data_IF_380905789924
#
_entry.id   IF_380905789924
#
_cell.length_a   1.000
_cell.length_b   1.000
_cell.length_c   1.000
_cell.angle_alpha   90.00
_cell.angle_beta   90.00
_cell.angle_gamma   90.00
#
_symmetry.space_group_name_H-M   'P 1'
#
loop_
_entity.id
_entity.type
_entity.pdbx_description
1 polymer ?
#
# COMPACT_ATOMS: atom_id res chain seq x y z
N UNK A 1 3.48 -36.78 6.70
CA UNK A 1 2.62 -37.27 6.29
C UNK A 1 1.36 -36.39 6.17
N UNK A 2 0.95 -36.20 4.52
CA UNK A 2 0.40 -35.55 4.23
C UNK A 2 -1.01 -34.67 4.78
N UNK A 3 -1.10 -33.57 4.48
CA UNK A 3 -2.86 -32.87 4.90
C UNK A 3 -2.93 -31.17 4.12
N UNK A 4 -2.83 -31.87 2.70
CA UNK A 4 -3.09 -30.68 1.93
C UNK A 4 -4.76 -31.10 1.16
N UNK A 5 -5.86 -30.89 1.89
CA UNK A 5 -6.55 -31.29 1.00
C UNK A 5 -7.92 -30.26 1.99
N UNK A 6 -8.94 -29.41 1.41
CA UNK A 6 -9.88 -29.05 1.59
C UNK A 6 -10.43 -27.46 0.97
N UNK A 7 -10.32 -27.47 0.31
CA UNK A 7 -11.22 -26.08 -0.61
C UNK A 7 -11.78 -26.44 -1.97
N UNK A 8 -12.43 -27.51 -1.44
CA UNK A 8 -13.62 -27.89 -3.05
C UNK A 8 -15.52 -28.14 -2.30
N UNK A 9 -15.58 -26.91 -2.51
CA UNK A 9 -17.37 -26.88 -1.90
C UNK A 9 -18.01 -26.64 -3.59
N UNK A 10 -18.59 -27.37 -3.60
CA UNK A 10 -19.81 -27.77 -5.06
C UNK A 10 -20.66 -26.82 -4.86
N UNK A 11 -21.03 -26.20 -6.31
CA UNK A 11 -21.78 -25.39 -6.52
C UNK A 11 -21.96 -25.43 -8.20
N UNK A 12 -22.05 -26.82 -8.69
CA UNK A 12 -22.92 -26.73 -9.97
C UNK A 12 -24.50 -26.81 -10.16
N UNK A 13 -25.21 -25.60 -10.37
CA UNK A 13 -26.38 -25.50 -11.13
C UNK A 13 -26.68 -24.63 -11.86
N UNK A 14 -26.68 -24.19 -12.92
CA UNK A 14 -27.12 -24.67 -14.05
C UNK A 14 -28.04 -22.91 -14.36
N UNK A 15 -27.42 -22.25 -15.60
CA UNK A 15 -28.89 -21.91 -16.25
C UNK A 15 -28.16 -21.46 -18.33
N UNK A 16 -28.89 -21.31 -19.01
CA UNK A 16 -28.62 -21.77 -20.30
C UNK A 16 -28.44 -20.58 -21.25
N UNK A 17 -27.19 -21.15 -22.20
CA UNK A 17 -27.33 -21.01 -23.84
C UNK A 17 -26.89 -19.88 -23.78
N UNK A 18 -25.91 -19.19 -25.20
CA UNK A 18 -26.08 -18.56 -26.27
C UNK A 18 -24.84 -19.11 -27.19
N UNK A 19 -25.52 -18.99 -28.82
CA UNK A 19 -25.01 -19.70 -29.74
C UNK A 19 -23.84 -19.51 -30.39
N UNK A 20 -22.92 -19.96 -31.12
CA UNK A 20 -21.87 -19.87 -31.36
C UNK A 20 -22.51 -19.34 -32.75
N UNK A 21 -21.48 -18.42 -34.00
CA UNK A 21 -21.49 -18.07 -34.96
C UNK A 21 -19.96 -18.38 -35.46
N UNK A 22 -19.80 -19.18 -36.64
CA UNK A 22 -18.48 -19.32 -37.57
C UNK A 22 -18.41 -18.00 -38.19
N UNK A 23 -16.90 -18.02 -38.97
CA UNK A 23 -16.58 -17.02 -39.80
C UNK A 23 -15.23 -17.02 -40.22
N UNK A 24 -14.96 -18.21 -40.89
CA UNK A 24 -13.44 -18.39 -41.52
C UNK A 24 -13.40 -17.36 -42.67
N UNK A 25 -12.50 -16.76 -43.22
CA UNK A 25 -11.96 -16.01 -44.47
C UNK A 25 -10.92 -15.88 -45.04
N UNK A 26 -10.06 -16.38 -45.74
CA UNK A 26 -9.23 -15.83 -46.00
C UNK A 26 -8.69 -14.98 -47.05
N UNK A 27 -7.01 -14.12 -47.11
CA UNK A 27 -6.69 -14.68 -48.42
C UNK A 27 -6.66 -13.06 -49.18
N UNK A 28 -5.48 -11.99 -48.45
CA UNK A 28 -4.93 -11.68 -50.12
C UNK A 28 -3.59 -10.68 -49.97
N UNK A 29 -3.02 -11.24 -50.61
CA UNK A 29 -1.35 -10.99 -50.55
C UNK A 29 -1.62 -9.28 -51.91
N UNK A 30 -0.77 -8.24 -51.40
CA UNK A 30 -0.78 -6.96 -52.43
C UNK A 30 0.28 -6.05 -51.79
N UNK A 31 1.63 -6.05 -51.98
CA UNK A 31 2.41 -5.14 -51.63
C UNK A 31 2.42 -4.28 -52.91
N UNK A 32 2.47 -2.49 -52.86
CA UNK A 32 3.32 -2.10 -53.76
C UNK A 32 4.03 -0.95 -53.06
N UNK A 33 5.19 -0.54 -53.49
CA UNK A 33 6.33 0.96 -53.49
C UNK A 33 6.10 1.04 -52.13
N UNK A 34 7.93 1.40 -51.65
CA UNK A 34 8.71 1.86 -51.20
C UNK A 34 9.06 3.16 -52.03
N UNK A 35 8.42 4.80 -51.94
CA UNK A 35 9.01 5.92 -52.62
C UNK A 35 8.86 6.95 -51.41
N UNK A 36 10.24 7.14 -51.37
CA UNK A 36 10.48 8.58 -50.63
C UNK A 36 9.42 9.56 -50.27
N UNK A 37 9.85 9.72 -48.91
CA UNK A 37 9.06 10.91 -48.14
C UNK A 37 9.75 11.41 -46.82
N UNK A 38 11.11 11.24 -47.09
CA UNK A 38 12.41 11.98 -46.00
C UNK A 38 11.39 13.71 -45.87
N UNK A 39 10.81 14.22 -45.06
CA UNK A 39 10.72 15.57 -44.67
C UNK A 39 8.78 15.58 -43.60
N UNK A 40 9.03 15.33 -43.05
CA UNK A 40 7.78 14.88 -41.86
C UNK A 40 8.32 14.53 -40.30
N UNK A 41 9.25 14.27 -40.03
CA UNK A 41 9.57 13.31 -38.70
C UNK A 41 9.87 14.27 -37.67
N UNK A 42 10.01 15.61 -37.92
CA UNK A 42 10.56 16.81 -36.93
C UNK A 42 9.56 17.42 -36.11
N UNK A 43 8.37 17.15 -36.24
CA UNK A 43 7.40 17.71 -35.47
C UNK A 43 6.45 16.97 -34.38
N UNK A 44 6.50 15.61 -33.99
CA UNK A 44 5.44 15.01 -33.71
C UNK A 44 6.59 14.30 -32.20
N UNK A 45 7.14 14.64 -31.86
CA UNK A 45 8.30 14.52 -30.34
C UNK A 45 7.89 15.65 -29.46
N UNK A 46 7.25 16.48 -29.84
CA UNK A 46 6.92 17.50 -28.27
C UNK A 46 5.31 16.91 -27.81
N UNK A 47 5.91 15.36 -28.17
CA UNK A 47 4.58 14.66 -26.82
C UNK A 47 4.42 15.59 -25.71
N UNK A 48 4.20 16.47 -25.09
CA UNK A 48 4.75 17.44 -23.82
C UNK A 48 3.84 16.25 -22.87
N UNK A 49 4.91 15.36 -21.96
CA UNK A 49 4.79 15.05 -20.28
C UNK A 49 3.71 15.67 -20.29
N UNK A 50 2.16 15.95 -20.27
CA UNK A 50 1.58 16.59 -19.23
C UNK A 50 2.04 16.18 -18.00
N UNK A 51 3.07 16.26 -17.30
CA UNK A 51 3.68 16.13 -15.94
C UNK A 51 2.40 16.78 -15.22
N UNK A 52 2.31 16.15 -14.19
CA UNK A 52 1.15 16.48 -13.04
C UNK A 52 1.31 17.84 -12.52
N UNK A 53 1.31 18.77 -12.57
CA UNK A 53 1.51 19.97 -12.13
C UNK A 53 0.98 20.22 -10.39
N UNK A 54 1.49 18.96 -9.66
CA UNK A 54 1.44 19.08 -8.27
C UNK A 54 2.30 19.94 -7.83
N UNK A 55 2.05 21.27 -8.02
CA UNK A 55 3.05 22.22 -7.03
C UNK A 55 1.82 22.95 -5.83
N UNK A 56 1.51 22.06 -5.20
CA UNK A 56 1.50 22.88 -4.02
C UNK A 56 2.28 23.95 -3.78
N UNK A 57 2.03 25.38 -3.86
CA UNK A 57 2.58 26.05 -2.89
C UNK A 57 2.77 26.02 -1.76
N UNK A 58 4.10 26.22 -1.09
CA UNK A 58 3.85 25.85 0.40
C UNK A 58 3.78 26.93 0.84
N UNK A 59 2.90 28.20 0.92
CA UNK A 59 1.85 29.03 1.27
C UNK A 59 0.63 28.44 1.05
N UNK A 60 -0.02 27.21 0.71
CA UNK A 60 -0.89 27.38 0.89
C UNK A 60 -1.79 26.47 1.94
N UNK A 61 -2.56 26.62 2.36
CA UNK A 61 -2.70 25.81 3.90
C UNK A 61 -3.84 24.19 3.60
N UNK A 62 -4.43 24.11 2.17
CA UNK A 62 -5.07 23.06 1.63
C UNK A 62 -4.89 22.96 0.22
N UNK A 63 -4.87 22.27 -0.21
CA UNK A 63 -4.61 22.34 -1.96
C UNK A 63 -5.37 20.99 -2.27
N UNK A 64 -5.77 21.37 -3.81
CA UNK A 64 -6.49 20.29 -4.48
C UNK A 64 -5.41 19.27 -4.76
N UNK A 65 -5.22 18.37 -5.03
CA UNK A 65 -4.85 16.97 -5.78
C UNK A 65 -5.50 16.24 -6.57
N UNK A 66 -5.31 15.99 -7.84
CA UNK A 66 -5.48 15.47 -9.27
C UNK A 66 -4.95 14.02 -9.69
N UNK A 67 -5.24 12.92 -10.03
CA UNK A 67 -4.27 11.97 -10.07
C UNK A 67 -5.56 11.24 -11.67
N UNK A 68 -4.99 11.45 -12.82
CA UNK A 68 -6.24 11.03 -13.53
C UNK A 68 -5.57 9.42 -14.05
N UNK A 69 -4.89 8.57 -13.53
CA UNK A 69 -4.87 7.06 -13.94
C UNK A 69 -4.28 6.48 -12.85
N UNK A 70 -4.59 6.14 -12.02
CA UNK A 70 -4.24 5.82 -10.85
C UNK A 70 -3.61 4.21 -11.04
N UNK A 71 -3.94 3.61 -11.54
CA UNK A 71 -3.75 2.18 -11.68
C UNK A 71 -1.62 1.77 -12.08
N UNK A 72 -1.52 2.75 -12.56
CA UNK A 72 0.07 3.02 -12.99
C UNK A 72 0.56 4.07 -12.39
N UNK A 73 -0.01 5.01 -11.79
CA UNK A 73 0.90 6.39 -11.31
C UNK A 73 2.02 5.85 -10.54
N UNK A 74 1.92 5.20 -9.42
CA UNK A 74 2.91 5.06 -8.54
C UNK A 74 4.62 4.50 -8.64
N UNK A 75 4.04 3.26 -9.62
CA UNK A 75 5.05 2.40 -10.45
C UNK A 75 6.05 3.74 -11.35
N UNK A 76 5.26 4.39 -12.38
CA UNK A 76 5.58 5.37 -12.74
C UNK A 76 6.15 6.54 -12.35
N UNK A 77 5.71 6.82 -11.25
CA UNK A 77 6.66 7.95 -10.68
C UNK A 77 7.68 8.18 -9.29
N UNK A 78 8.34 6.95 -9.88
CA UNK A 78 10.11 6.44 -9.31
C UNK A 78 9.38 6.28 -7.37
N UNK A 79 8.06 5.63 -7.47
CA UNK A 79 7.79 4.83 -6.11
C UNK A 79 7.86 3.30 -6.41
N UNK A 80 8.28 3.17 -4.80
CA UNK A 80 8.68 1.42 -4.89
C UNK A 80 7.87 1.21 -4.08
N UNK A 81 7.07 -0.30 -4.02
CA UNK A 81 6.46 -0.93 -3.34
C UNK A 81 6.98 -1.02 -2.09
N UNK A 82 6.26 -0.93 -0.81
CA UNK A 82 7.06 -1.70 0.67
C UNK A 82 6.03 -2.72 0.66
N UNK A 83 6.90 -3.51 0.88
CA UNK A 83 6.27 -4.73 1.47
C UNK A 83 6.67 -5.27 2.54
N UNK A 84 6.17 -5.34 3.58
CA UNK A 84 6.46 -5.55 5.27
C UNK A 84 6.91 -7.09 5.31
N UNK A 85 7.43 -7.76 6.47
CA UNK A 85 7.89 -9.00 6.61
C UNK A 85 6.25 -10.05 7.08
N UNK A 86 4.98 -9.15 7.26
CA UNK A 86 3.95 -9.87 7.90
C UNK A 86 2.82 -8.90 6.96
N UNK A 87 2.38 -9.92 6.31
CA UNK A 87 0.91 -8.96 5.33
C UNK A 87 -0.09 -8.22 6.10
N UNK A 88 -0.16 -7.32 5.40
CA UNK A 88 -1.53 -6.16 5.58
C UNK A 88 -2.62 -6.60 6.17
N UNK A 89 -3.36 -6.36 6.91
CA UNK A 89 -4.79 -7.24 7.40
C UNK A 89 -5.25 -6.65 5.77
N UNK A 90 -6.89 -7.73 5.56
CA UNK A 90 -7.79 -7.44 4.82
C UNK A 90 -8.43 -7.77 5.30
N UNK A 91 -10.11 -8.04 3.81
CA UNK A 91 -11.25 -8.26 3.95
C UNK A 91 -11.47 -9.69 3.94
N UNK A 92 -13.09 -10.15 4.39
CA UNK A 92 -12.96 -11.89 4.48
C UNK A 92 -12.86 -12.05 3.24
N UNK A 93 -12.47 -11.35 1.80
CA UNK A 93 -12.66 -12.46 0.89
C UNK A 93 -11.26 -12.00 -0.05
N UNK A 94 -10.43 -11.48 0.62
CA UNK A 94 -9.40 -10.77 0.01
C UNK A 94 -9.37 -9.70 -1.37
N UNK A 95 -10.55 -9.43 -1.32
CA UNK A 95 -10.81 -8.07 -2.35
C UNK A 95 -10.73 -6.88 -2.58
N UNK A 96 -10.31 -6.63 -1.03
CA UNK A 96 -9.20 -5.38 -0.81
C UNK A 96 -7.99 -5.96 -0.41
N UNK A 97 -7.23 -5.45 -1.28
CA UNK A 97 -5.54 -4.78 -0.56
C UNK A 97 -5.19 -3.75 -0.59
N UNK A 98 -4.11 -3.57 0.03
CA UNK A 98 -3.48 -2.51 0.47
C UNK A 98 -2.04 -2.69 0.19
N UNK A 99 -1.39 -1.67 -0.20
CA UNK A 99 -0.56 -1.34 -1.13
C UNK A 99 0.13 0.11 -0.37
N UNK A 100 1.43 -0.21 0.07
CA UNK A 100 1.92 0.86 0.18
C UNK A 100 3.25 1.50 -0.50
N UNK A 101 3.26 2.51 -0.77
CA UNK A 101 4.48 3.08 -1.90
C UNK A 101 5.76 3.78 -1.04
N UNK A 102 6.45 3.89 -1.27
CA UNK A 102 7.29 4.89 -1.10
C UNK A 102 8.46 6.01 -2.03
N UNK A 103 8.38 6.83 -1.64
CA UNK A 103 9.10 7.56 -2.92
C UNK A 103 10.14 8.28 -2.57
N UNK A 104 11.53 8.23 -2.46
CA UNK A 104 12.39 9.12 -1.67
C UNK A 104 13.55 9.62 -3.16
N UNK A 105 13.36 11.43 -2.65
CA UNK A 105 14.08 12.23 -4.17
C UNK A 105 15.37 11.71 -4.25
N UNK A 106 16.07 11.58 -5.61
CA UNK A 106 16.81 11.32 -5.98
C UNK A 106 17.88 11.74 -5.82
N UNK A 107 19.30 11.15 -5.70
CA UNK A 107 19.99 11.56 -4.75
C UNK A 107 20.39 11.97 -3.20
N UNK A 108 19.26 12.17 -2.67
CA UNK A 108 19.12 11.96 -1.28
C UNK A 108 18.75 10.77 -0.61
N UNK A 109 19.52 11.20 0.85
CA UNK A 109 19.63 9.88 1.97
C UNK A 109 18.82 9.46 3.16
N UNK A 110 18.46 8.50 3.47
CA UNK A 110 17.93 8.40 4.63
C UNK A 110 19.04 7.96 5.53
N UNK A 111 18.21 8.46 6.87
CA UNK A 111 18.99 8.64 7.78
C UNK A 111 19.13 8.02 9.16
N UNK A 112 19.60 7.44 10.08
CA UNK A 112 19.07 6.83 11.01
C UNK A 112 19.35 7.55 12.69
N UNK A 113 18.66 7.46 13.31
CA UNK A 113 18.62 8.62 15.00
C UNK A 113 18.47 7.10 15.77
N UNK A 114 19.18 7.00 16.77
CA UNK A 114 19.05 6.44 18.21
C UNK A 114 17.88 6.89 19.11
N UNK A 115 17.24 6.25 19.27
CA UNK A 115 16.03 7.03 20.37
C UNK A 115 16.46 6.24 21.94
N UNK A 116 17.04 7.13 22.49
CA UNK A 116 17.72 6.31 23.58
C UNK A 116 16.48 5.99 24.88
N UNK A 117 15.39 6.88 24.88
CA UNK A 117 14.25 6.17 25.64
C UNK A 117 13.01 5.36 24.92
N UNK A 118 13.15 5.24 24.19
CA UNK A 118 12.78 3.78 23.59
C UNK A 118 13.99 2.69 23.13
N UNK A 119 15.06 2.69 23.59
CA UNK A 119 15.96 1.70 22.80
C UNK A 119 16.62 1.76 21.79
N UNK A 120 16.24 2.22 20.67
CA UNK A 120 16.27 1.61 19.47
C UNK A 120 16.56 2.50 18.56
N UNK A 121 16.99 2.28 17.22
CA UNK A 121 17.10 2.99 15.90
C UNK A 121 15.78 3.34 15.33
N UNK A 122 15.65 4.85 14.82
CA UNK A 122 14.92 4.66 13.64
C UNK A 122 14.96 5.58 12.40
N UNK A 123 14.31 5.34 11.26
CA UNK A 123 14.36 5.97 10.35
C UNK A 123 14.49 7.72 10.05
N UNK A 124 15.33 8.65 9.63
CA UNK A 124 14.92 9.82 9.52
C UNK A 124 15.43 10.23 7.74
N UNK A 125 14.20 10.20 6.96
CA UNK A 125 13.52 10.40 5.58
C UNK A 125 14.63 12.10 5.46
N UNK A 126 14.80 12.06 4.48
CA UNK A 126 15.18 13.25 3.94
C UNK A 126 13.86 14.32 3.66
N UNK A 127 13.92 15.71 3.20
CA UNK A 127 12.79 16.71 2.57
C UNK A 127 12.53 15.95 1.21
N UNK A 128 11.03 16.26 0.85
CA UNK A 128 10.67 15.58 -0.25
C UNK A 128 10.26 13.89 -0.64
N UNK A 129 10.41 12.99 0.39
CA UNK A 129 10.39 11.52 0.70
C UNK A 129 8.73 12.14 0.59
N UNK A 130 8.14 10.85 0.40
CA UNK A 130 6.70 10.74 0.02
C UNK A 130 6.17 9.20 0.42
N UNK A 131 5.55 8.74 1.10
CA UNK A 131 4.37 7.69 1.12
C UNK A 131 3.54 7.15 1.63
N UNK A 132 2.91 6.36 0.56
CA UNK A 132 1.35 6.70 0.26
C UNK A 132 1.12 5.17 0.29
N UNK A 133 -0.55 4.95 1.43
CA UNK A 133 -1.26 3.99 1.29
C UNK A 133 -2.45 3.65 0.44
N UNK A 134 -2.15 2.74 -0.78
CA UNK A 134 -3.28 3.00 -1.89
C UNK A 134 -3.89 1.23 -1.27
N UNK A 135 -5.57 1.65 -1.34
CA UNK A 135 -6.17 0.43 -1.05
C UNK A 135 -6.57 0.46 -2.27
N UNK A 136 -6.80 -0.80 -2.91
CA UNK A 136 -7.34 -1.31 -3.99
C UNK A 136 -8.55 -2.22 -3.61
N UNK A 137 -9.53 -2.59 -5.03
CA UNK A 137 -10.22 -3.51 -4.91
C UNK A 137 -10.69 -4.47 -6.33
N UNK A 138 -10.39 -5.58 -6.23
CA UNK A 138 -10.72 -6.54 -7.09
C UNK A 138 -11.99 -6.80 -8.26
N UNK A 139 -11.62 -6.51 -9.18
CA UNK A 139 -12.82 -7.38 -9.69
C UNK A 139 -12.50 -8.12 -10.96
N UNK A 140 -13.75 -8.43 -11.60
CA UNK A 140 -13.63 -9.02 -13.19
C UNK A 140 -13.95 -10.94 -12.80
N UNK A 141 -13.71 -10.90 -11.72
CA UNK A 141 -13.88 -12.84 -11.45
C UNK A 141 -12.14 -12.94 -10.59
N UNK A 142 -12.08 -14.22 -11.43
CA UNK A 142 -11.15 -15.32 -10.25
C UNK A 142 -9.60 -15.51 -11.21
N UNK A 143 -10.10 -15.05 -12.15
CA UNK A 143 -9.06 -15.20 -13.11
C UNK A 143 -7.51 -14.36 -13.19
N UNK A 144 -6.27 -15.10 -13.74
CA UNK A 144 -5.28 -14.44 -13.65
C UNK A 144 -5.19 -13.21 -14.55
N UNK A 145 -4.89 -12.41 -13.84
CA UNK A 145 -4.79 -10.80 -14.46
C UNK A 145 -6.60 -10.18 -14.01
N UNK A 146 -7.20 -10.27 -12.86
CA UNK A 146 -7.98 -9.33 -12.13
C UNK A 146 -7.66 -7.76 -12.31
N UNK A 147 -8.68 -7.32 -12.73
CA UNK A 147 -8.31 -5.59 -12.75
C UNK A 147 -8.88 -5.53 -11.32
N UNK A 148 -7.48 -3.84 -10.98
CA UNK A 148 -7.95 -3.55 -9.77
C UNK A 148 -8.40 -2.08 -9.63
N UNK A 149 -9.24 -1.54 -8.70
CA UNK A 149 -9.45 -0.23 -8.72
C UNK A 149 -9.21 0.37 -7.71
N UNK A 150 -8.37 1.48 -7.85
CA UNK A 150 -8.15 1.92 -6.05
C UNK A 150 -9.21 2.71 -5.93
N UNK A 151 -9.67 2.50 -4.44
CA UNK A 151 -10.69 3.53 -3.43
C UNK A 151 -10.20 3.73 -2.53
N UNK A 152 -9.17 4.77 -2.13
CA UNK A 152 -8.67 5.46 -1.31
C UNK A 152 -7.13 5.17 -1.22
N UNK A 153 -6.64 6.44 -0.97
CA UNK A 153 -5.11 6.43 -1.18
C UNK A 153 -4.90 7.55 -0.12
N UNK A 154 -3.99 7.49 0.48
CA UNK A 154 -3.72 8.26 2.04
C UNK A 154 -1.97 8.54 2.00
N UNK A 155 -1.88 9.54 2.32
CA UNK A 155 -0.08 9.71 1.95
C UNK A 155 0.36 10.63 3.09
N UNK A 156 1.68 10.90 3.20
CA UNK A 156 2.39 12.19 3.47
C UNK A 156 3.35 12.48 3.07
N UNK A 157 3.87 13.61 2.93
CA UNK A 157 5.30 14.30 2.64
C UNK A 157 6.26 14.64 3.20
N UNK A 158 7.49 14.38 3.47
CA UNK A 158 8.38 15.12 4.17
C UNK A 158 8.66 16.78 3.48
N UNK A 159 7.83 17.28 4.31
CA UNK A 159 8.34 19.12 3.93
C UNK A 159 9.80 18.99 3.54
N UNK A 160 9.89 20.46 3.00
CA UNK A 160 11.79 20.98 2.90
C UNK A 160 11.76 21.95 4.40
N UNK A 161 10.96 22.22 4.67
CA UNK A 161 11.30 22.75 6.14
C UNK A 161 10.87 22.42 7.81
N UNK A 162 10.59 20.46 7.11
CA UNK A 162 10.45 19.90 8.13
C UNK A 162 8.86 19.57 8.73
N UNK A 163 7.98 20.33 8.28
CA UNK A 163 6.83 19.83 8.50
C UNK A 163 6.33 18.93 7.39
N UNK A 164 5.10 18.10 7.69
CA UNK A 164 4.87 16.83 7.22
C UNK A 164 3.17 17.55 6.05
N UNK A 165 3.28 17.01 4.90
CA UNK A 165 1.84 17.28 4.78
C UNK A 165 1.29 16.20 4.57
N UNK A 166 0.09 15.92 5.52
CA UNK A 166 -0.90 14.64 4.24
C UNK A 166 -1.44 14.70 3.19
N UNK A 167 -2.24 13.96 2.75
CA UNK A 167 -3.01 14.21 1.86
C UNK A 167 -3.64 12.57 1.63
N UNK A 168 -5.27 12.76 1.16
CA UNK A 168 -5.90 11.65 0.95
C UNK A 168 -6.72 12.43 -0.45
N UNK A 169 -6.64 11.02 -1.54
CA UNK A 169 -7.41 11.20 -2.16
C UNK A 169 -8.55 9.69 -2.60
N UNK A 170 -9.48 10.22 -2.94
CA UNK A 170 -10.72 9.62 -3.18
C UNK A 170 -11.35 8.88 -4.88
N UNK A 171 -11.45 8.13 -5.26
CA UNK A 171 -12.08 8.33 -6.93
C UNK A 171 -13.41 9.23 -7.25
N UNK A 172 -12.88 10.28 -8.07
CA UNK A 172 -13.98 11.11 -8.33
C UNK A 172 -15.26 10.69 -8.91
N UNK A 173 -15.70 9.62 -9.19
CA UNK A 173 -17.01 8.84 -9.55
C UNK A 173 -16.73 7.42 -9.29
N UNK A 174 -17.92 6.57 -9.68
CA UNK A 174 -17.93 5.13 -9.81
C UNK A 174 -17.46 4.39 -10.83
N UNK A 175 -16.54 4.84 -11.70
CA UNK A 175 -15.86 3.84 -13.02
C UNK A 175 -14.51 3.26 -11.84
N UNK A 176 -14.25 2.18 -12.78
CA UNK A 176 -13.51 1.24 -12.43
C UNK A 176 -12.04 1.76 -12.19
N UNK A 177 -11.53 2.50 -13.23
CA UNK A 177 -10.80 3.34 -13.04
C UNK A 177 -10.36 4.74 -13.14
N UNK A 178 -11.83 5.00 -12.53
CA UNK A 178 -12.03 6.79 -12.36
C UNK A 178 -10.90 7.24 -11.84
N UNK A 179 -10.14 8.43 -12.37
CA UNK A 179 -9.54 9.55 -11.80
C UNK A 179 -9.42 9.31 -10.01
N UNK A 180 -8.55 9.96 -9.27
CA UNK A 180 -8.59 10.30 -8.08
C UNK A 180 -8.31 11.92 -8.17
N UNK A 181 -9.45 12.48 -6.75
CA UNK A 181 -9.33 13.33 -6.46
C UNK A 181 -9.21 13.84 -5.18
N UNK A 182 -8.17 14.76 -4.40
CA UNK A 182 -8.21 14.70 -2.68
C UNK A 182 -7.57 16.07 -2.66
N UNK A 183 -7.32 16.39 -1.33
CA UNK A 183 -6.36 17.74 -0.69
C UNK A 183 -5.30 17.27 0.62
N UNK A 184 -4.22 17.92 0.19
CA UNK A 184 -3.63 17.93 0.84
C UNK A 184 -3.35 19.37 1.93
N UNK A 185 -2.64 19.01 3.07
CA UNK A 185 -2.34 20.22 4.05
C UNK A 185 -1.52 19.96 5.16
N UNK A 186 -0.79 21.00 6.07
CA UNK A 186 0.27 20.56 6.79
C UNK A 186 -0.51 19.58 7.93
N UNK A 187 0.52 18.91 8.66
CA UNK A 187 0.20 17.37 9.63
C UNK A 187 0.06 18.17 10.89
N UNK A 188 0.33 19.31 10.89
CA UNK A 188 0.54 20.02 12.25
C UNK A 188 -1.26 21.49 12.20
N UNK A 189 -1.83 21.35 11.40
CA UNK A 189 -2.95 22.67 11.27
C UNK A 189 -3.90 21.57 11.34
N UNK A 190 -4.90 21.79 12.55
CA UNK A 190 -6.01 20.77 12.82
C UNK A 190 -7.45 22.04 12.14
N UNK A 191 -6.97 23.41 11.41
CA UNK A 191 -7.84 23.87 10.71
C UNK A 191 -7.98 23.68 9.45
N UNK A 192 -7.15 23.65 9.27
CA UNK A 192 -6.57 22.63 7.51
C UNK A 192 -6.89 21.13 7.14
N UNK A 193 -6.81 20.77 8.44
CA UNK A 193 -7.16 19.54 8.34
C UNK A 193 -8.90 18.88 8.25
N UNK A 194 -9.40 19.91 8.88
CA UNK A 194 -11.37 20.10 8.99
C UNK A 194 -11.29 20.59 7.73
N UNK A 195 -11.01 21.34 7.31
CA UNK A 195 -11.42 22.14 5.57
C UNK A 195 -10.82 20.96 4.33
N UNK A 196 -9.96 20.31 4.52
CA UNK A 196 -9.35 19.32 3.51
C UNK A 196 -10.29 18.27 4.24
N UNK A 197 -10.84 17.65 4.93
CA UNK A 197 -11.79 16.44 5.30
C UNK A 197 -13.32 16.97 4.70
N UNK A 198 -13.79 18.16 5.04
CA UNK A 198 -15.09 18.50 4.97
C UNK A 198 -15.28 18.93 3.33
N UNK A 199 -13.94 18.85 2.43
CA UNK A 199 -14.00 19.35 0.99
C UNK A 199 -14.28 17.74 0.44
N UNK A 200 -13.27 16.95 0.79
CA UNK A 200 -13.39 15.14 1.02
C UNK A 200 -14.48 14.17 0.98
N UNK A 201 -15.24 14.95 1.91
CA UNK A 201 -16.75 14.83 2.20
C UNK A 201 -17.87 15.22 1.03
N UNK A 202 -17.98 16.35 0.90
CA UNK A 202 -18.60 16.64 -0.01
C UNK A 202 -18.57 16.31 -1.64
N UNK A 203 -17.11 16.23 -1.59
CA UNK A 203 -17.23 15.01 -2.91
C UNK A 203 -17.64 13.43 -3.24
N UNK A 204 -17.31 13.05 -2.20
CA UNK A 204 -17.27 11.73 -1.99
C UNK A 204 -18.88 11.62 -1.90
N UNK A 205 -19.29 11.99 -1.39
CA UNK A 205 -21.33 11.90 -0.38
C UNK A 205 -21.97 11.99 -2.58
N UNK A 206 -21.18 12.47 -3.26
CA UNK A 206 -22.30 12.08 -4.71
C UNK A 206 -21.34 11.33 -5.73
N UNK A 207 -20.19 11.71 -5.20
CA UNK A 207 -19.54 10.10 -5.69
C UNK A 207 -19.87 8.53 -5.97
N UNK A 208 -20.14 7.96 -7.14
CA UNK A 208 -20.21 6.12 -6.79
C UNK A 208 -18.66 5.88 -6.19
N UNK A 209 -19.11 4.33 -6.04
CA UNK A 209 -17.73 3.87 -5.42
C UNK A 209 -17.49 3.16 -6.65
N UNK A 210 -16.27 2.99 -6.83
CA UNK A 210 -15.72 1.78 -7.59
C UNK A 210 -16.40 0.59 -7.73
N UNK A 211 -16.14 0.00 -9.21
CA UNK A 211 -17.06 -0.56 -9.70
C UNK A 211 -18.75 -0.85 -9.77
N UNK A 212 -19.11 -0.03 -9.83
CA UNK A 212 -20.49 0.46 -9.80
C UNK A 212 -20.81 -0.30 -8.37
N UNK A 213 -20.20 0.40 -7.23
CA UNK A 213 -21.22 0.27 -5.95
C UNK A 213 -21.56 1.66 -5.76
N UNK A 214 -22.55 1.66 -5.09
CA UNK A 214 -23.35 2.56 -4.14
C UNK A 214 -22.40 4.09 -3.93
N UNK A 215 -22.65 5.06 -3.83
CA UNK A 215 -22.11 6.27 -3.16
C UNK A 215 -21.95 5.80 -1.77
N UNK A 216 -21.12 6.63 -1.05
CA UNK A 216 -21.11 6.36 0.43
C UNK A 216 -22.55 6.99 1.14
N UNK A 217 -22.81 5.59 2.03
CA UNK A 217 -23.95 6.12 2.96
C UNK A 217 -23.80 7.36 4.24
N UNK A 218 -24.46 7.75 5.29
CA UNK A 218 -24.57 8.76 5.95
C UNK A 218 -23.36 7.95 7.14
N UNK A 219 -23.06 6.75 7.33
CA UNK A 219 -22.63 5.88 8.07
C UNK A 219 -21.06 6.04 7.56
N UNK A 220 -20.92 5.79 5.91
CA UNK A 220 -20.22 5.64 5.42
C UNK A 220 -19.12 6.62 5.18
N UNK A 221 -19.59 8.10 5.24
CA UNK A 221 -19.25 9.14 5.17
C UNK A 221 -18.16 9.58 6.45
N UNK A 222 -19.58 9.19 7.79
CA UNK A 222 -18.73 9.37 8.89
C UNK A 222 -17.61 8.93 9.48
N UNK A 223 -17.33 7.85 8.91
CA UNK A 223 -16.32 6.49 9.25
C UNK A 223 -15.16 7.43 8.19
N UNK A 224 -15.46 7.87 6.79
CA UNK A 224 -14.51 8.35 6.07
C UNK A 224 -13.89 9.58 6.75
N UNK A 225 -14.86 10.74 7.63
CA UNK A 225 -14.15 11.66 8.02
C UNK A 225 -13.52 11.66 9.77
N UNK A 226 -14.30 10.04 10.46
CA UNK A 226 -13.03 10.06 11.27
C UNK A 226 -11.44 9.31 10.45
N UNK A 227 -11.33 8.93 10.01
CA UNK A 227 -10.46 8.08 9.25
C UNK A 227 -9.04 8.58 8.58
N UNK A 228 -10.08 10.25 8.57
CA UNK A 228 -9.22 11.52 8.04
C UNK A 228 -8.31 12.42 9.18
N UNK A 229 -8.56 11.84 10.43
CA UNK A 229 -7.76 12.38 11.53
C UNK A 229 -6.20 11.41 11.62
N UNK A 230 -5.46 11.72 10.28
CA UNK A 230 -4.07 10.75 9.77
C UNK A 230 -3.35 11.47 11.08
N UNK A 231 -3.25 12.29 11.86
CA UNK A 231 -1.97 12.99 13.17
C UNK A 231 -2.13 11.56 13.83
N UNK A 232 -3.46 11.04 14.60
CA UNK A 232 -3.20 10.06 15.09
C UNK A 232 -2.27 8.64 14.72
N UNK A 233 -2.73 8.19 13.71
CA UNK A 233 -2.13 7.07 13.42
C UNK A 233 -0.27 7.29 13.04
N UNK A 234 -0.28 8.59 12.15
CA UNK A 234 1.46 9.03 12.80
C UNK A 234 1.82 9.75 13.34
N UNK A 235 1.74 9.60 14.29
CA UNK A 235 2.80 10.49 15.34
C UNK A 235 4.15 9.94 15.17
N UNK A 236 4.87 10.65 15.31
CA UNK A 236 6.56 10.76 15.20
C UNK A 236 7.24 9.81 16.18
N UNK A 237 7.72 8.81 15.92
CA UNK A 237 8.87 7.91 17.04
C UNK A 237 7.26 7.45 18.17
N UNK A 238 6.43 6.89 17.23
CA UNK A 238 5.44 6.21 18.19
C UNK A 238 6.07 5.07 18.37
N UNK A 239 6.05 4.29 19.85
CA UNK A 239 6.06 3.39 20.66
C UNK A 239 5.33 2.10 20.53
N UNK A 240 6.06 0.99 20.28
CA UNK A 240 5.24 -0.29 20.13
C UNK A 240 3.96 -0.09 21.37
N UNK A 241 4.42 -0.12 22.97
CA UNK A 241 3.99 -0.17 24.47
C UNK A 241 2.53 0.57 24.15
N UNK A 242 2.53 2.29 23.70
CA UNK A 242 1.55 2.92 23.58
C UNK A 242 0.50 2.10 22.42
N UNK A 243 0.40 1.55 21.62
CA UNK A 243 -1.03 0.83 20.74
C UNK A 243 -1.40 -0.20 21.42
N UNK A 244 -0.98 -1.00 22.50
CA UNK A 244 -1.59 -1.78 23.04
C UNK A 244 -2.78 -1.39 23.75
N UNK A 245 -2.45 -0.03 24.82
CA UNK A 245 -3.14 0.77 25.40
C UNK A 245 -4.23 1.59 24.60
N UNK A 246 -4.34 1.61 23.57
CA UNK A 246 -4.96 2.45 23.05
C UNK A 246 -5.91 2.38 21.75
N UNK A 247 -6.73 0.98 21.80
CA UNK A 247 -7.59 1.05 20.50
C UNK A 247 -7.86 1.95 20.08
N UNK A 248 -7.84 2.76 18.72
CA UNK A 248 -7.53 1.76 17.43
C UNK A 248 -6.67 1.67 16.77
N UNK A 249 -5.75 1.92 17.42
CA UNK A 249 -4.04 2.48 16.73
C UNK A 249 -3.90 1.90 15.94
N UNK A 250 -3.29 1.59 14.97
CA UNK A 250 -2.32 0.67 14.02
C UNK A 250 -1.18 0.32 15.63
N UNK A 251 -1.10 -1.56 15.43
CA UNK A 251 -0.30 -1.85 16.51
C UNK A 251 1.03 -2.07 16.26
N UNK A 252 1.81 -0.95 15.45
CA UNK A 252 3.11 -0.42 14.55
C UNK A 252 4.32 0.35 15.81
N UNK A 253 5.11 0.52 15.40
CA UNK A 253 6.21 1.45 15.48
C UNK A 253 5.99 2.14 14.83
N UNK A 254 6.25 3.72 14.67
CA UNK A 254 6.17 4.75 13.45
C UNK A 254 8.05 5.00 13.91
N UNK A 255 8.42 5.69 13.01
CA UNK A 255 9.42 6.70 12.62
C UNK A 255 9.65 8.11 12.71
N UNK A 256 10.82 8.28 12.90
CA UNK A 256 10.86 10.49 12.54
C UNK A 256 9.78 11.07 12.58
N UNK A 257 9.19 10.46 10.91
CA UNK A 257 8.29 11.16 10.25
C UNK A 257 6.96 10.50 10.60
N UNK A 258 7.06 9.84 10.99
CA UNK A 258 5.71 9.22 11.50
C UNK A 258 5.49 7.41 10.79
N UNK A 259 6.03 7.10 9.87
CA UNK A 259 6.15 6.26 9.30
C UNK A 259 6.01 4.98 9.65
N UNK A 260 5.62 3.92 9.47
CA UNK A 260 5.37 2.67 10.50
C UNK A 260 6.07 1.19 9.46
N UNK A 261 5.48 1.50 8.10
CA UNK A 261 6.13 0.33 6.90
C UNK A 261 7.49 0.27 6.64
N UNK A 262 8.38 1.38 6.31
CA UNK A 262 9.82 1.17 6.06
C UNK A 262 10.38 0.32 7.46
N UNK A 263 10.02 1.06 8.47
CA UNK A 263 10.54 0.12 9.67
C UNK A 263 10.31 -1.29 9.63
N UNK A 264 8.64 -1.58 9.73
CA UNK A 264 8.34 -3.05 9.06
C UNK A 264 8.83 -3.69 8.26
N UNK A 265 9.69 -3.16 7.00
CA UNK A 265 10.33 -3.94 6.37
C UNK A 265 11.18 -4.59 6.72
N UNK A 266 12.07 -3.21 7.37
CA UNK A 266 13.56 -3.66 8.19
C UNK A 266 13.59 -4.69 9.38
N UNK A 267 12.36 -5.04 9.61
CA UNK A 267 12.18 -6.10 10.82
C UNK A 267 11.41 -7.55 10.31
N UNK A 268 11.91 -8.67 10.86
CA UNK A 268 11.20 -9.72 10.42
C UNK A 268 10.12 -10.15 11.07
N UNK A 269 9.79 -9.15 12.34
CA UNK A 269 9.10 -9.45 13.53
C UNK A 269 7.95 -8.23 13.62
N UNK A 270 6.58 -8.17 13.37
CA UNK A 270 5.99 -7.50 13.72
C UNK A 270 4.76 -7.62 14.60
N UNK A 271 4.06 -6.87 15.78
CA UNK A 271 2.72 -6.79 16.23
C UNK A 271 1.43 -7.18 14.59
N UNK A 272 0.86 -8.27 15.08
CA UNK A 272 -0.32 -8.79 14.50
C UNK A 272 -1.29 -7.54 14.38
N UNK A 273 -1.94 -6.87 13.18
CA UNK A 273 -3.15 -6.28 13.48
C UNK A 273 -4.70 -6.86 13.09
N UNK A 274 -5.23 -7.12 14.66
CA UNK A 274 -6.75 -8.17 14.34
C UNK A 274 -8.10 -6.38 14.31
N UNK A 275 -7.85 -5.90 12.62
CA UNK A 275 -8.31 -4.33 12.82
C UNK A 275 -9.14 -4.88 11.47
N UNK A 276 -8.45 -5.90 10.65
CA UNK A 276 -9.46 -5.98 9.64
C UNK A 276 -10.15 -8.10 9.58
N UNK A 277 -11.26 -8.37 8.94
CA UNK A 277 -12.11 -9.53 9.45
C UNK A 277 -10.34 -10.74 8.78
N UNK A 278 -9.66 -10.90 8.10
CA UNK A 278 -9.14 -11.63 8.15
C UNK A 278 -7.41 -11.62 7.95
N UNK A 279 -6.73 -12.45 8.83
CA UNK A 279 -5.25 -12.57 8.93
C UNK A 279 -5.00 -13.21 8.26
N UNK A 280 -4.39 -13.08 6.72
CA UNK A 280 -3.61 -14.30 5.80
C UNK A 280 -2.39 -14.28 5.71
N UNK A 281 -2.03 -13.92 7.31
CA UNK A 281 -0.45 -14.82 8.24
C UNK A 281 -0.91 -16.03 7.95
N UNK A 282 -2.14 -16.23 8.66
CA UNK A 282 -2.83 -17.66 8.97
C UNK A 282 -2.27 -18.66 8.26
N UNK A 283 -2.20 -18.36 7.03
CA UNK A 283 -1.85 -19.66 5.67
C UNK A 283 -0.90 -19.31 5.41
N UNK A 284 0.16 -18.50 5.42
CA UNK A 284 1.31 -18.64 5.36
C UNK A 284 2.64 -19.19 6.04
N UNK A 285 3.01 -19.96 4.62
CA UNK A 285 3.92 -21.49 5.15
C UNK A 285 5.73 -20.77 6.38
N UNK A 286 5.69 -19.35 5.82
CA UNK A 286 6.65 -18.78 6.30
C UNK A 286 6.87 -18.22 7.77
N UNK A 287 5.75 -17.52 7.77
CA UNK A 287 5.24 -17.48 9.04
C UNK A 287 4.65 -17.99 10.93
N UNK A 288 5.52 -17.73 11.22
CA UNK A 288 5.31 -18.16 13.15
C UNK A 288 4.72 -17.03 13.78
N UNK A 289 3.41 -17.07 14.55
CA UNK A 289 2.90 -16.06 15.28
C UNK A 289 2.96 -16.92 16.95
N UNK A 290 3.52 -15.85 17.63
CA UNK A 290 3.37 -16.43 19.06
C UNK A 290 2.73 -14.91 19.92
N UNK A 291 2.97 -15.10 20.88
CA UNK A 291 2.34 -14.75 22.57
C UNK A 291 3.48 -14.65 23.36
N UNK A 292 4.81 -13.90 23.99
CA UNK A 292 5.81 -13.93 24.53
C UNK A 292 6.38 -15.13 23.93
N UNK A 293 6.81 -16.36 24.89
CA UNK A 293 7.05 -17.25 24.39
C UNK A 293 6.29 -18.43 24.60
N UNK A 294 5.05 -18.41 23.96
CA UNK A 294 4.30 -19.10 23.43
C UNK A 294 3.62 -18.86 22.54
N UNK A 295 3.11 -19.77 21.64
CA UNK A 295 2.54 -19.67 20.13
C UNK A 295 1.09 -18.98 20.55
N UNK A 296 0.88 -18.48 19.33
CA UNK A 296 -0.44 -17.85 19.70
C UNK A 296 -1.61 -18.42 18.85
N UNK A 297 -2.72 -18.29 19.47
CA UNK A 297 -3.94 -18.92 19.19
C UNK A 297 -4.43 -18.45 18.01
N UNK A 298 -4.91 -19.05 16.92
CA UNK A 298 -5.30 -18.55 15.87
C UNK A 298 -7.53 -18.78 15.93
N UNK A 299 -7.65 -17.96 15.77
CA UNK A 299 -9.69 -17.49 16.52
C UNK A 299 -10.00 -17.79 14.91
N UNK A 300 -11.18 -18.66 15.00
CA UNK A 300 -12.22 -18.25 13.87
C UNK A 300 -13.54 -18.74 14.18
N UNK A 301 -14.14 -16.99 13.95
CA UNK A 301 -15.38 -16.66 14.81
C UNK A 301 -16.54 -15.70 13.94
N UNK A 302 -17.45 -15.98 13.61
CA UNK A 302 -18.37 -14.97 12.66
C UNK A 302 -17.61 -14.72 11.68
N UNK A 303 -16.77 -15.22 10.92
CA UNK A 303 -15.81 -15.20 9.49
C UNK A 303 -14.53 -14.28 9.95
N UNK A 304 -14.64 -13.94 11.25
CA UNK A 304 -13.15 -13.32 11.48
C UNK A 304 -11.91 -14.31 11.91
N UNK A 305 -10.75 -14.37 11.13
CA UNK A 305 -9.68 -15.31 11.18
C UNK A 305 -8.65 -14.06 11.78
N UNK A 306 -8.14 -14.53 13.13
CA UNK A 306 -6.94 -13.85 13.81
C UNK A 306 -6.67 -14.31 15.21
N UNK A 307 -5.04 -14.12 15.51
CA UNK A 307 -4.46 -14.51 16.03
C UNK A 307 -4.41 -14.08 17.84
N UNK A 308 -4.85 -14.56 18.44
CA UNK A 308 -4.94 -13.88 19.85
C UNK A 308 -4.07 -14.51 20.85
N UNK A 309 -3.51 -14.11 22.08
CA UNK A 309 -3.00 -14.39 23.33
C UNK A 309 -3.59 -15.07 24.31
N UNK A 310 -3.76 -16.25 24.74
CA UNK A 310 -4.16 -16.29 26.07
C UNK A 310 -4.08 -15.16 27.21
N UNK A 311 -3.37 -14.81 27.93
CA UNK A 311 -3.39 -13.76 28.14
C UNK A 311 -3.47 -12.16 28.04
N UNK A 312 -4.42 -12.22 26.67
CA UNK A 312 -4.66 -11.18 26.20
C UNK A 312 -3.52 -9.66 25.30
N UNK A 313 -2.57 -10.98 25.29
CA UNK A 313 -1.55 -9.88 25.28
C UNK A 313 -1.63 -9.68 23.54
N UNK A 314 -0.80 -9.01 22.95
CA UNK A 314 -1.06 -8.68 21.07
C UNK A 314 0.08 -9.81 20.87
N UNK A 315 -0.44 -10.49 20.01
CA UNK A 315 0.48 -12.21 19.12
C UNK A 315 1.26 -10.93 18.03
N UNK A 316 2.97 -11.41 18.10
CA UNK A 316 3.86 -11.22 17.29
C UNK A 316 3.89 -11.84 16.29
N UNK A 317 3.77 -11.51 14.49
CA UNK A 317 4.51 -12.70 13.61
C UNK A 317 6.08 -12.55 13.49
N UNK A 318 6.29 -13.41 13.07
CA UNK A 318 7.83 -13.83 12.49
C UNK A 318 7.42 -14.02 11.37
N UNK A 319 8.11 -13.96 9.64
CA UNK A 319 8.60 -14.43 9.30
C UNK A 319 9.83 -14.79 8.73
N UNK A 320 10.12 -16.10 8.41
CA UNK A 320 11.31 -16.91 7.65
C UNK A 320 12.12 -16.76 6.48
N UNK A 321 12.81 -15.21 6.72
CA UNK A 321 12.63 -14.66 5.08
C UNK A 321 13.83 -15.55 4.19
N UNK A 322 14.74 -16.57 5.11
CA UNK A 322 15.86 -17.16 4.98
C UNK A 322 15.30 -18.72 3.89
N UNK A 323 14.05 -19.40 4.69
CA UNK A 323 13.34 -20.22 3.84
C UNK A 323 12.36 -19.87 2.93
N UNK A 324 12.21 -18.95 3.28
CA UNK A 324 11.20 -17.90 1.83
C UNK A 324 12.05 -17.42 0.53
N UNK A 325 13.12 -17.33 0.62
CA UNK A 325 14.17 -17.22 -0.05
C UNK A 325 14.60 -18.71 -1.13
N UNK A 326 14.68 -19.58 -0.14
CA UNK A 326 14.90 -20.69 -0.40
C UNK A 326 14.00 -21.22 -1.56
N UNK A 327 12.93 -21.15 -1.30
CA UNK A 327 11.77 -21.76 -1.87
C UNK A 327 11.14 -20.51 -2.97
N UNK A 328 12.13 -19.76 -3.55
CA UNK A 328 11.41 -18.90 -4.34
C UNK A 328 10.01 -18.21 -4.28
N UNK A 329 9.68 -17.94 -2.35
CA UNK A 329 8.52 -17.52 -2.53
C UNK A 329 8.00 -16.07 -2.87
N UNK A 330 7.03 -15.72 -3.41
CA UNK A 330 7.17 -14.36 -4.35
C UNK A 330 6.75 -13.33 -3.28
N UNK A 331 5.94 -13.95 -2.19
CA UNK A 331 5.68 -12.94 -1.58
C UNK A 331 7.24 -12.35 -0.86
N UNK A 332 8.49 -13.03 -0.22
CA UNK A 332 9.41 -12.97 0.19
C UNK A 332 10.35 -12.33 -0.71
N UNK A 333 10.22 -12.62 -1.90
CA UNK A 333 10.80 -11.65 -3.01
C UNK A 333 10.14 -10.64 -3.07
N UNK A 334 9.06 -9.99 -2.31
CA UNK A 334 8.69 -9.08 -2.60
C UNK A 334 9.40 -7.65 -1.65
N UNK A 335 9.37 -8.49 -0.64
CA UNK A 335 9.68 -7.96 0.80
C UNK A 335 11.50 -7.71 0.88
N UNK A 336 12.09 -8.51 -0.40
CA UNK A 336 13.40 -8.55 -0.48
C UNK A 336 13.49 -7.15 -1.74
N UNK A 337 12.77 -7.05 -2.40
CA UNK A 337 13.23 -5.77 -3.27
C UNK A 337 13.06 -4.63 -2.30
N UNK A 338 11.70 -4.41 -1.24
CA UNK A 338 11.37 -3.41 -0.53
C UNK A 338 12.92 -3.02 -0.25
N UNK A 339 13.39 -4.24 0.77
CA UNK A 339 14.52 -3.81 2.14
C UNK A 339 15.65 -3.31 0.59
N UNK A 340 16.13 -3.73 -0.74
CA UNK A 340 16.79 -3.43 -1.77
C UNK A 340 16.60 -1.89 -1.87
N UNK A 341 15.66 -1.72 -2.00
CA UNK A 341 15.62 -0.50 -2.23
C UNK A 341 15.54 0.71 -1.33
N UNK A 342 15.22 -0.08 -0.06
CA UNK A 342 16.08 1.06 0.86
C UNK A 342 16.97 1.20 0.93
N UNK A 343 17.65 0.15 1.02
CA UNK A 343 19.59 -0.49 0.92
C UNK A 343 20.39 0.90 0.29
N UNK A 344 19.53 1.05 -0.97
CA UNK A 344 20.02 1.86 -2.26
C UNK A 344 19.97 3.38 -1.72
N UNK A 345 18.57 3.74 -1.04
CA UNK A 345 18.68 5.00 -0.36
C UNK A 345 19.03 5.07 0.66
N UNK A 346 19.82 4.30 1.20
CA UNK A 346 20.19 4.42 3.04
C UNK A 346 21.40 4.84 3.05
N UNK A 347 22.27 5.80 3.89
CA UNK A 347 23.63 6.40 4.33
C UNK A 347 23.91 5.01 5.17
N UNK A 348 25.46 5.24 4.88
CA UNK A 348 26.84 3.63 5.68
C UNK A 348 25.67 3.76 7.10
N UNK A 349 25.65 4.69 8.35
CA UNK A 349 25.43 4.50 9.11
C UNK A 349 24.21 3.72 9.12
N UNK A 350 22.97 4.22 8.42
CA UNK A 350 21.86 3.93 8.45
C UNK A 350 21.87 2.44 8.11
N UNK A 351 22.67 1.98 6.74
CA UNK A 351 22.91 0.45 6.64
C UNK A 351 23.45 -0.30 7.90
N UNK A 352 23.97 0.20 7.86
CA UNK A 352 24.81 -0.70 9.55
C UNK A 352 24.01 -0.99 10.63
N UNK A 353 23.26 0.20 10.77
CA UNK A 353 22.41 0.00 12.40
C UNK A 353 21.08 -0.93 11.54
N UNK A 354 20.78 -1.71 10.35
CA UNK A 354 20.05 -2.37 9.65
C UNK A 354 20.25 -3.54 9.38
N UNK A 355 21.60 -3.78 9.58
CA UNK A 355 22.34 -4.67 8.55
C UNK A 355 21.76 -6.32 8.60
N UNK A 356 21.30 -6.70 9.91
CA UNK A 356 20.20 -7.78 9.96
C UNK A 356 19.65 -8.14 9.40
N UNK A 357 18.38 -7.42 9.44
CA UNK A 357 17.66 -7.38 8.32
C UNK A 357 17.88 -7.40 6.64
N UNK A 358 19.08 -6.50 6.47
CA UNK A 358 19.17 -6.45 5.48
C UNK A 358 19.70 -7.52 4.35
N UNK A 359 20.49 -8.53 5.86
CA UNK A 359 21.66 -9.13 4.98
C UNK A 359 21.01 -10.90 4.77
N UNK A 360 19.63 -10.88 4.74
CA UNK A 360 19.13 -11.98 4.61
C UNK A 360 18.83 -12.10 3.21
N UNK A 361 18.49 -10.89 2.29
CA UNK A 361 18.11 -10.54 1.22
C UNK A 361 19.31 -10.38 -0.13
N UNK A 362 20.45 -10.11 0.42
CA UNK A 362 21.26 -9.80 -0.14
C UNK A 362 22.55 -11.31 -1.35
N UNK A 363 22.03 -12.13 -0.69
CA UNK A 363 22.42 -13.80 -0.84
C UNK A 363 21.52 -14.05 -2.36
N UNK A 364 20.82 -13.31 -3.00
CA UNK A 364 20.20 -14.18 -3.98
C UNK A 364 20.42 -13.21 -5.19
N UNK A 365 21.63 -12.30 -5.47
CA UNK A 365 21.30 -11.78 -6.61
C UNK A 365 22.74 -11.96 -7.53
N UNK A 366 23.26 -12.84 -7.48
CA UNK A 366 24.30 -13.36 -8.81
C UNK A 366 23.30 -13.61 -10.23
#
# INVERSE_FOLDING_TARGET
MNERRLWHEDRSARHPGWPAAHGLCAGHRARPRVVSLLAALLALCAGAAVAATDVCPDSDTVCRIDVASPHRYWPNHGFAEMVPALHLPTTHDVSDMIHVYLHVPEGSRIGSRYLADQRRTTLVFPAGTEMVRVETVRYGGRDPGTDESVVDVRGTRVGTQGPRRFFVLRPADGSAQAPLQGWSWPADDALAARVATSRLLQMTAGAGTPIGRPPLDADGLTALGRLNDCVQCHIPNHRREQTVKHAPMPRRETDASGFYVPLSVLHDEAPLAATRPLDINAGDAYVSVRCSDAPAMLMREEGWIWYRCADGGVPVGRRDVRAGIADADPYTQAVCASRRYLYDHMDEPTRNAFAPALAACAQGSD
#
